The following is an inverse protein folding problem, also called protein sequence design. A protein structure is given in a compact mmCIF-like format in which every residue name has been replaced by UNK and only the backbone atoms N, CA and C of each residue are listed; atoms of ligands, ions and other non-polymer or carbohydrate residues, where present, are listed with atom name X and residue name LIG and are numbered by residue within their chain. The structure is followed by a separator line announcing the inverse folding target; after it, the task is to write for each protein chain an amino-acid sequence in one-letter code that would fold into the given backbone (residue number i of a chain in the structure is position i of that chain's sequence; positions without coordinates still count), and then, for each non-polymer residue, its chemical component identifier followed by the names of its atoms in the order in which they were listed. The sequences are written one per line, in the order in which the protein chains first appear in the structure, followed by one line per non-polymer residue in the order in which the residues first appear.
data_IF_625366643655
#
_entry.id   IF_625366643655
#
_cell.length_a   1.000
_cell.length_b   1.000
_cell.length_c   1.000
_cell.angle_alpha   90.00
_cell.angle_beta   90.00
_cell.angle_gamma   90.00
#
_symmetry.space_group_name_H-M   'P 1'
#
loop_
_entity.id
_entity.type
_entity.pdbx_description
1 polymer ?
#
# COMPACT_ATOMS: atom_id res chain seq x y z
N UNK A 1 59.83 -21.69 70.65
CA UNK A 1 60.19 -23.17 70.41
C UNK A 1 60.04 -23.42 69.36
N UNK A 2 60.44 -24.37 68.56
CA UNK A 2 60.07 -25.31 67.38
C UNK A 2 60.10 -24.96 66.29
N UNK A 3 60.91 -24.96 65.64
CA UNK A 3 60.96 -25.02 63.95
C UNK A 3 59.98 -26.35 63.10
N UNK A 4 59.00 -26.20 62.26
CA UNK A 4 58.78 -27.02 61.08
C UNK A 4 58.61 -26.83 60.15
N UNK A 5 59.69 -27.37 59.38
CA UNK A 5 60.21 -27.10 58.23
C UNK A 5 59.17 -28.02 56.91
N UNK A 6 58.39 -27.76 55.82
CA UNK A 6 57.56 -28.84 55.27
C UNK A 6 58.14 -28.09 53.59
N UNK A 7 58.66 -28.91 53.17
CA UNK A 7 59.19 -28.87 51.59
C UNK A 7 57.73 -29.42 50.84
N UNK A 8 57.08 -28.90 49.84
CA UNK A 8 56.18 -28.92 48.89
C UNK A 8 56.15 -28.91 47.46
N UNK A 9 56.89 -30.12 47.24
CA UNK A 9 56.85 -30.29 45.41
C UNK A 9 56.26 -29.53 44.90
N UNK A 10 56.29 -28.29 44.04
CA UNK A 10 55.51 -28.11 42.75
C UNK A 10 55.53 -29.07 41.11
N UNK A 11 54.47 -29.92 40.77
CA UNK A 11 54.11 -30.41 40.11
C UNK A 11 53.56 -29.28 39.24
N UNK A 12 54.27 -29.10 38.10
CA UNK A 12 53.74 -28.13 37.17
C UNK A 12 52.62 -28.59 35.73
N UNK A 13 51.51 -28.51 35.67
CA UNK A 13 50.51 -28.55 35.13
C UNK A 13 50.80 -28.02 33.81
N UNK A 14 51.05 -28.18 32.62
CA UNK A 14 51.24 -27.55 31.25
C UNK A 14 50.19 -27.63 30.80
N UNK A 15 48.80 -26.61 30.73
CA UNK A 15 47.92 -26.77 29.86
C UNK A 15 47.86 -25.96 29.01
N UNK A 16 48.00 -27.15 27.76
CA UNK A 16 47.52 -26.86 26.64
C UNK A 16 46.27 -26.70 26.31
N UNK A 17 46.03 -24.74 25.96
CA UNK A 17 45.10 -24.28 25.45
C UNK A 17 44.74 -24.39 23.85
N UNK A 18 43.78 -25.62 23.76
CA UNK A 18 43.46 -25.40 22.21
C UNK A 18 42.46 -24.06 21.80
N UNK A 19 42.94 -23.14 21.01
CA UNK A 19 42.45 -21.95 20.95
C UNK A 19 41.69 -22.86 19.31
N UNK A 20 40.58 -23.13 19.51
CA UNK A 20 39.69 -23.46 18.23
C UNK A 20 39.55 -21.87 17.50
N UNK A 21 39.79 -21.74 16.31
CA UNK A 21 39.96 -20.77 15.82
C UNK A 21 38.54 -20.82 14.73
N UNK A 22 37.36 -20.68 15.00
CA UNK A 22 36.37 -20.53 15.22
C UNK A 22 36.29 -19.69 13.58
N UNK A 23 36.39 -19.99 12.46
CA UNK A 23 36.83 -19.11 11.22
C UNK A 23 35.29 -19.13 11.30
N UNK A 24 34.88 -17.41 11.48
CA UNK A 24 33.63 -17.00 11.45
C UNK A 24 33.40 -17.03 9.83
N UNK A 25 32.51 -17.81 9.65
CA UNK A 25 31.84 -17.90 7.74
C UNK A 25 31.27 -16.75 7.99
N UNK A 26 31.88 -15.51 7.14
CA UNK A 26 31.12 -14.47 7.11
C UNK A 26 29.81 -14.26 6.05
N UNK A 27 28.61 -14.29 6.17
CA UNK A 27 27.65 -14.95 5.34
C UNK A 27 27.74 -13.80 4.66
N UNK A 28 28.29 -14.07 3.10
CA UNK A 28 28.45 -12.62 2.20
C UNK A 28 26.80 -12.57 1.80
N UNK A 29 26.60 -11.52 2.29
CA UNK A 29 25.10 -11.18 1.68
C UNK A 29 24.53 -11.28 0.69
N UNK A 30 24.06 -11.99 -0.04
CA UNK A 30 23.49 -12.08 -1.37
C UNK A 30 23.98 -10.77 -2.30
N UNK A 31 24.81 -11.14 -3.30
CA UNK A 31 25.07 -9.46 -4.35
C UNK A 31 23.73 -9.34 -4.82
N UNK A 32 22.84 -9.33 -5.00
CA UNK A 32 21.96 -9.81 -5.89
C UNK A 32 20.40 -8.86 -5.04
N UNK A 33 20.01 -7.84 -5.22
CA UNK A 33 18.75 -7.60 -4.78
C UNK A 33 17.59 -8.34 -5.42
N UNK A 34 16.95 -8.25 -3.96
CA UNK A 34 15.34 -9.06 -4.47
C UNK A 34 14.21 -8.13 -5.34
N UNK A 35 14.48 -8.14 -6.41
CA UNK A 35 13.58 -7.53 -7.08
C UNK A 35 11.90 -7.56 -6.93
N UNK A 36 11.22 -6.63 -7.38
CA UNK A 36 9.87 -6.69 -7.26
C UNK A 36 8.92 -6.10 -8.18
N UNK A 37 7.96 -6.86 -8.34
CA UNK A 37 6.88 -6.70 -9.65
C UNK A 37 6.76 -4.91 -9.69
N UNK A 38 7.19 -4.19 -10.58
CA UNK A 38 7.16 -2.49 -10.81
C UNK A 38 5.53 -2.55 -11.63
N UNK A 39 5.07 -3.52 -12.48
CA UNK A 39 4.34 -2.63 -13.38
C UNK A 39 3.09 -4.20 -13.72
N UNK A 40 1.86 -4.13 -13.84
CA UNK A 40 1.36 -5.37 -14.69
C UNK A 40 0.34 -4.45 -15.75
N UNK A 41 0.50 -4.98 -16.74
CA UNK A 41 -0.20 -4.17 -17.96
C UNK A 41 -1.91 -4.24 -17.52
N UNK A 42 -2.16 -3.00 -17.65
CA UNK A 42 -3.72 -2.95 -17.24
C UNK A 42 -4.45 -2.85 -18.64
N UNK A 43 -5.69 -3.53 -19.18
CA UNK A 43 -6.84 -3.89 -19.61
C UNK A 43 -6.80 -2.23 -19.95
N UNK A 44 -7.43 -2.02 -21.55
CA UNK A 44 -7.95 -0.14 -22.02
C UNK A 44 -8.95 -0.14 -21.34
N UNK A 45 -10.13 -0.44 -20.71
CA UNK A 45 -11.27 -0.16 -20.11
C UNK A 45 -11.31 -0.51 -18.37
N UNK A 46 -10.83 -0.21 -17.95
CA UNK A 46 -10.87 -1.02 -16.16
C UNK A 46 -12.94 -1.02 -15.78
N UNK A 47 -12.99 -2.32 -15.25
CA UNK A 47 -14.36 -1.75 -14.87
C UNK A 47 -15.07 -1.09 -13.86
N UNK A 48 -14.58 -0.47 -13.34
CA UNK A 48 -14.28 0.58 -12.14
C UNK A 48 -15.06 1.96 -13.24
N UNK A 49 -14.84 2.40 -14.42
CA UNK A 49 -15.09 3.39 -15.13
C UNK A 49 -16.58 3.66 -15.56
N UNK A 50 -17.04 1.89 -15.80
CA UNK A 50 -18.05 1.97 -16.40
C UNK A 50 -19.42 1.43 -15.43
N UNK A 51 -19.06 0.69 -14.15
CA UNK A 51 -20.03 0.66 -12.81
C UNK A 51 -20.88 1.46 -12.33
N UNK A 52 -22.37 1.55 -11.98
CA UNK A 52 -22.56 2.27 -11.11
C UNK A 52 -22.33 2.81 -9.65
N UNK A 53 -21.83 1.38 -9.31
CA UNK A 53 -21.21 1.58 -8.05
C UNK A 53 -20.16 2.39 -8.00
N UNK A 54 -19.24 2.99 -8.97
CA UNK A 54 -18.49 3.77 -9.14
C UNK A 54 -18.84 5.40 -8.77
N UNK A 55 -18.34 6.02 -7.47
CA UNK A 55 -18.32 7.36 -7.49
C UNK A 55 -17.30 8.26 -8.18
N UNK A 56 -16.17 7.78 -8.04
CA UNK A 56 -15.02 8.30 -8.97
C UNK A 56 -14.09 7.25 -9.35
N UNK A 57 -13.55 7.78 -10.30
CA UNK A 57 -12.16 6.99 -11.29
C UNK A 57 -11.31 8.29 -11.89
N UNK A 58 -10.10 8.04 -11.31
CA UNK A 58 -8.92 8.92 -11.92
C UNK A 58 -7.50 7.81 -12.57
N UNK A 59 -7.15 8.09 -13.19
CA UNK A 59 -5.69 7.47 -13.72
C UNK A 59 -4.50 8.11 -14.28
N UNK A 60 -5.04 9.17 -13.87
CA UNK A 60 -4.09 10.77 -14.31
C UNK A 60 -4.21 10.74 -15.61
N UNK A 61 -4.70 10.26 -16.68
CA UNK A 61 -4.05 10.36 -17.94
C UNK A 61 -4.89 11.55 -18.75
N UNK A 62 -5.51 11.92 -18.35
CA UNK A 62 -6.32 13.27 -18.19
C UNK A 62 -7.14 14.19 -17.03
N UNK A 63 -7.13 14.99 -17.36
CA UNK A 63 -7.11 16.48 -16.66
C UNK A 63 -8.35 16.05 -16.07
N UNK A 64 -8.42 16.31 -14.69
CA UNK A 64 -10.30 15.68 -14.01
C UNK A 64 -10.11 17.06 -12.72
N UNK A 65 -11.23 17.79 -12.37
CA UNK A 65 -11.34 18.58 -11.79
C UNK A 65 -11.83 17.88 -9.80
N UNK A 66 -10.86 18.44 -9.23
CA UNK A 66 -11.05 17.75 -7.39
C UNK A 66 -11.46 19.09 -6.72
N UNK A 67 -12.39 18.86 -5.51
CA UNK A 67 -12.35 19.69 -4.86
C UNK A 67 -11.20 20.61 -4.51
N UNK A 68 -10.22 19.90 -3.86
CA UNK A 68 -9.18 20.42 -3.51
C UNK A 68 -7.83 19.51 -4.84
N UNK A 69 -6.79 20.08 -5.28
CA UNK A 69 -5.62 19.53 -5.78
C UNK A 69 -4.33 20.41 -5.42
N UNK A 70 -3.22 19.35 -5.27
CA UNK A 70 -1.67 20.21 -5.04
C UNK A 70 -1.39 19.17 -5.73
N UNK A 71 0.00 19.60 -6.61
CA UNK A 71 0.98 19.16 -6.73
C UNK A 71 0.93 18.64 -8.72
N UNK A 72 1.42 18.18 -9.33
CA UNK A 72 1.96 17.98 -10.58
C UNK A 72 1.79 16.60 -11.04
N UNK A 73 1.20 16.05 -12.13
CA UNK A 73 1.16 14.95 -12.68
C UNK A 73 2.33 14.71 -13.12
N UNK A 74 3.23 13.28 -12.96
CA UNK A 74 4.06 13.16 -13.49
C UNK A 74 4.14 12.00 -14.53
N UNK A 75 4.74 12.23 -15.25
CA UNK A 75 4.29 11.04 -16.88
C UNK A 75 5.34 10.16 -16.99
N UNK A 76 6.13 10.52 -16.05
CA UNK A 76 7.37 9.34 -16.02
C UNK A 76 7.11 8.55 -15.19
N UNK A 77 6.36 8.30 -14.02
CA UNK A 77 5.93 7.29 -13.22
C UNK A 77 4.52 7.42 -13.03
N UNK A 78 3.84 6.11 -13.45
CA UNK A 78 2.78 5.71 -13.67
C UNK A 78 2.70 4.50 -13.57
N UNK A 79 1.08 3.96 -13.23
CA UNK A 79 0.95 2.71 -13.51
C UNK A 79 -0.30 2.37 -14.63
N UNK A 80 -0.02 3.07 -15.69
CA UNK A 80 -0.49 3.08 -16.96
C UNK A 80 0.11 2.38 -17.64
N UNK A 81 -0.53 1.93 -19.10
CA UNK A 81 0.01 1.29 -19.99
C UNK A 81 1.44 2.29 -19.93
N UNK A 82 2.58 1.14 -20.80
CA UNK A 82 3.80 1.41 -20.63
C UNK A 82 3.96 2.85 -22.02
N UNK A 83 4.62 3.84 -21.32
CA UNK A 83 4.67 5.27 -21.91
C UNK A 83 3.25 6.54 -22.07
N UNK A 84 2.20 5.63 -21.54
CA UNK A 84 1.05 6.44 -21.62
C UNK A 84 0.10 6.48 -20.04
N UNK A 85 0.10 8.05 -20.04
CA UNK A 85 -0.85 7.96 -18.44
C UNK A 85 -0.04 9.21 -17.40
N UNK A 86 -0.07 9.41 -16.24
CA UNK A 86 0.23 10.29 -15.30
C UNK A 86 -0.22 9.27 -13.92
N UNK A 87 0.83 10.00 -12.81
CA UNK A 87 0.65 9.81 -11.15
C UNK A 87 0.58 11.40 -10.72
N UNK A 88 0.56 11.32 -9.56
CA UNK A 88 0.12 12.47 -8.74
C UNK A 88 1.69 12.13 -8.36
N UNK A 89 2.49 13.66 -8.09
CA UNK A 89 3.94 13.75 -7.37
C UNK A 89 3.67 14.13 -6.45
N UNK A 90 3.46 13.71 -5.06
CA UNK A 90 3.52 13.81 -3.83
C UNK A 90 4.61 14.09 -3.03
N UNK A 91 5.88 14.61 -3.64
CA UNK A 91 7.08 14.30 -3.50
C UNK A 91 7.25 15.33 -2.05
N UNK A 92 8.47 14.84 -1.39
CA UNK A 92 8.50 16.13 0.07
C UNK A 92 10.10 16.80 -0.26
N UNK A 93 10.29 18.02 -0.06
CA UNK A 93 12.18 18.34 0.23
C UNK A 93 12.37 18.34 1.73
N UNK A 94 13.31 17.65 1.97
CA UNK A 94 13.85 17.72 3.56
C UNK A 94 13.11 18.73 4.35
N UNK A 95 12.85 18.24 5.55
CA UNK A 95 11.87 19.33 6.40
C UNK A 95 10.40 19.83 5.66
N UNK A 96 10.01 19.87 5.16
CA UNK A 96 8.69 19.37 4.36
C UNK A 96 7.53 19.27 5.61
N UNK A 97 6.81 19.39 5.62
CA UNK A 97 5.32 19.08 6.91
C UNK A 97 4.77 18.75 5.86
N UNK A 98 4.10 19.92 4.76
CA UNK A 98 3.36 19.33 3.48
C UNK A 98 3.56 19.00 2.16
N UNK A 99 3.55 17.58 2.06
CA UNK A 99 3.78 17.10 0.47
C UNK A 99 2.91 17.98 -0.55
N UNK A 100 3.50 17.42 -1.89
CA UNK A 100 2.65 17.99 -2.55
C UNK A 100 1.59 17.03 -3.54
N UNK A 101 1.07 16.97 -3.85
CA UNK A 101 -0.21 15.63 -4.58
C UNK A 101 -1.42 15.61 -3.57
N UNK A 102 -2.02 15.73 -2.28
CA UNK A 102 -3.24 16.32 -2.36
C UNK A 102 -4.47 16.53 -3.47
N UNK A 103 -5.58 14.92 -3.08
CA UNK A 103 -6.36 15.30 -4.26
C UNK A 103 -7.68 15.07 -2.87
N UNK A 104 -8.76 15.93 -3.13
CA UNK A 104 -10.17 16.28 -2.47
C UNK A 104 -10.87 15.60 -2.94
N UNK A 105 -11.72 14.46 -3.25
CA UNK A 105 -13.06 14.38 -4.26
C UNK A 105 -14.06 14.47 -3.20
N UNK A 106 -15.33 15.23 -3.33
CA UNK A 106 -16.13 15.74 -2.89
C UNK A 106 -17.06 14.91 -3.93
N UNK A 107 -18.58 14.24 -2.85
CA UNK A 107 -19.76 13.93 -3.99
C UNK A 107 -20.79 13.82 -2.90
N UNK A 108 -22.02 13.28 -3.28
CA UNK A 108 -23.42 13.11 -2.40
C UNK A 108 -23.69 14.41 -1.62
N UNK A 109 -23.98 14.58 -0.44
CA UNK A 109 -24.07 15.88 0.60
C UNK A 109 -23.42 16.32 0.93
N UNK A 110 -22.51 16.69 -0.02
CA UNK A 110 -21.30 17.70 0.56
C UNK A 110 -21.64 19.10 0.31
N UNK A 111 -21.79 19.98 1.48
CA UNK A 111 -22.71 21.13 1.51
C UNK A 111 -21.78 22.46 1.14
N UNK A 112 -21.23 22.17 -0.23
CA UNK A 112 -20.15 23.43 -0.44
C UNK A 112 -20.44 23.20 -2.11
N UNK A 113 -20.06 24.56 -2.43
CA UNK A 113 -20.71 24.49 -3.75
C UNK A 113 -18.94 24.10 -4.43
N UNK A 114 -19.07 23.19 -5.93
CA UNK A 114 -17.85 23.20 -6.20
C UNK A 114 -17.67 21.83 -7.13
N UNK A 115 -16.81 21.16 -7.50
CA UNK A 115 -17.05 19.89 -8.29
C UNK A 115 -17.55 18.76 -7.25
N UNK A 116 -18.75 18.23 -7.12
CA UNK A 116 -19.55 17.09 -6.34
C UNK A 116 -20.04 16.17 -7.28
N UNK A 117 -19.35 15.06 -6.71
CA UNK A 117 -19.96 13.94 -7.53
C UNK A 117 -21.25 13.27 -7.41
N UNK A 118 -22.34 12.70 -7.85
CA UNK A 118 -23.56 12.75 -7.15
C UNK A 118 -24.39 13.64 -6.60
N UNK A 119 -24.39 14.82 -6.68
CA UNK A 119 -24.65 15.23 -5.54
C UNK A 119 -26.16 14.71 -4.96
N UNK A 120 -26.46 15.21 -3.88
CA UNK A 120 -28.12 15.11 -3.13
C UNK A 120 -28.41 13.47 -2.60
N UNK A 121 -27.51 12.42 -3.05
CA UNK A 121 -27.03 10.69 -2.77
C UNK A 121 -26.36 11.21 -0.99
N UNK A 122 -26.73 10.16 -0.07
CA UNK A 122 -25.96 10.42 0.88
C UNK A 122 -25.44 8.42 1.14
N UNK A 123 -24.35 8.77 1.52
CA UNK A 123 -23.54 7.07 1.36
C UNK A 123 -22.96 6.89 2.73
N UNK A 124 -24.08 6.00 3.23
CA UNK A 124 -23.72 5.13 4.73
C UNK A 124 -22.24 4.29 4.76
N UNK A 125 -21.77 3.86 3.15
CA UNK A 125 -20.83 3.48 2.90
C UNK A 125 -19.88 3.48 1.97
N UNK A 126 -18.61 4.19 1.85
CA UNK A 126 -17.30 3.88 0.74
C UNK A 126 -16.06 3.13 1.06
N UNK A 127 -15.88 2.85 -0.35
CA UNK A 127 -14.77 1.95 -0.33
C UNK A 127 -13.50 2.97 -1.14
N UNK A 128 -12.41 3.28 -1.02
CA UNK A 128 -11.41 3.77 -1.95
C UNK A 128 -10.33 3.14 -1.67
N UNK A 129 -9.22 2.96 -3.07
CA UNK A 129 -8.31 2.34 -3.54
C UNK A 129 -7.40 3.43 -4.37
N UNK A 130 -5.86 2.94 -4.07
CA UNK A 130 -5.21 3.70 -4.63
C UNK A 130 -3.74 2.87 -4.93
N UNK A 131 -2.95 2.96 -6.08
CA UNK A 131 -2.04 2.53 -5.58
C UNK A 131 -0.75 3.99 -5.31
N UNK A 132 0.25 2.79 -4.62
CA UNK A 132 0.97 3.79 -3.91
C UNK A 132 2.33 3.19 -4.36
N UNK A 133 3.54 4.47 -4.79
CA UNK A 133 4.76 4.06 -4.70
C UNK A 133 5.68 5.38 -4.20
N UNK A 134 6.67 4.52 -3.24
CA UNK A 134 7.74 5.83 -2.19
C UNK A 134 8.87 5.45 -3.06
N UNK A 135 9.69 6.36 -3.57
CA UNK A 135 10.90 6.50 -4.36
C UNK A 135 11.36 5.78 -3.75
N UNK A 136 12.63 4.19 -4.55
CA UNK A 136 13.47 3.69 -3.88
C UNK A 136 14.61 4.28 -2.63
N UNK A 137 14.48 3.53 -1.32
CA UNK A 137 15.20 4.05 -0.29
C UNK A 137 14.73 5.01 0.15
N UNK A 138 13.63 5.12 0.23
CA UNK A 138 12.47 5.68 1.15
C UNK A 138 12.88 5.36 2.49
N UNK A 139 12.72 6.86 3.08
CA UNK A 139 12.65 6.45 4.88
C UNK A 139 11.94 7.60 5.38
N UNK A 140 11.74 7.10 6.79
CA UNK A 140 10.33 7.76 7.51
C UNK A 140 9.15 7.41 7.01
N UNK A 141 7.92 8.10 8.38
CA UNK A 141 6.63 7.76 8.03
C UNK A 141 5.93 8.98 8.40
N UNK A 142 5.57 9.26 6.88
CA UNK A 142 4.64 10.39 6.83
C UNK A 142 3.46 10.32 7.55
N UNK A 143 2.45 11.16 8.57
CA UNK A 143 1.29 10.42 9.56
C UNK A 143 0.27 10.82 8.71
N UNK A 144 -0.48 11.19 7.43
CA UNK A 144 -1.36 10.94 6.87
C UNK A 144 -1.29 10.05 5.16
N UNK A 145 -1.97 9.44 5.00
CA UNK A 145 -1.64 8.48 3.91
C UNK A 145 -3.38 8.85 3.00
N UNK A 146 -4.56 8.72 3.52
CA UNK A 146 -6.00 9.07 3.13
C UNK A 146 -7.25 8.74 4.11
N UNK A 147 -8.22 9.41 3.58
CA UNK A 147 -9.46 9.45 4.80
C UNK A 147 -10.48 9.21 3.83
N UNK A 148 -11.65 9.07 4.88
CA UNK A 148 -13.09 9.03 4.52
C UNK A 148 -13.35 10.22 5.46
N UNK A 149 -14.38 11.36 5.16
CA UNK A 149 -14.90 11.98 5.68
C UNK A 149 -16.40 12.60 5.56
N UNK A 150 -17.22 12.97 6.69
CA UNK A 150 -18.44 13.68 6.45
C UNK A 150 -18.28 14.95 6.70
N UNK A 151 -18.14 16.02 5.63
CA UNK A 151 -18.44 17.20 6.13
C UNK A 151 -19.74 17.53 5.99
N UNK A 152 -20.42 18.69 6.79
CA UNK A 152 -21.71 19.01 7.44
C UNK A 152 -21.86 20.44 7.73
N UNK A 153 -20.64 21.29 6.77
CA UNK A 153 -21.15 23.18 6.64
C UNK A 153 -20.13 23.61 5.84
N UNK A 154 -19.93 24.54 5.52
CA UNK A 154 -19.37 25.46 4.32
C UNK A 154 -17.89 25.69 4.89
N UNK A 155 -18.20 26.04 6.66
CA UNK A 155 -16.84 25.91 7.50
C UNK A 155 -16.21 24.27 7.60
N UNK A 156 -16.35 23.31 6.98
CA UNK A 156 -15.74 22.10 6.80
C UNK A 156 -16.08 21.36 8.18
N UNK A 157 -17.25 21.63 8.98
CA UNK A 157 -17.25 21.10 10.21
C UNK A 157 -17.10 19.37 9.74
N UNK A 158 -17.39 18.37 10.74
CA UNK A 158 -16.52 17.26 10.18
C UNK A 158 -17.83 16.25 11.49
N UNK A 159 -18.66 15.54 10.99
CA UNK A 159 -19.29 14.48 11.70
C UNK A 159 -18.51 13.31 11.97
N UNK A 160 -17.38 13.10 11.04
CA UNK A 160 -16.83 11.79 11.04
C UNK A 160 -15.35 11.81 10.48
N UNK A 161 -14.78 11.20 10.83
CA UNK A 161 -13.15 10.84 9.96
C UNK A 161 -12.87 9.57 10.22
N UNK A 162 -12.26 9.14 9.46
CA UNK A 162 -11.90 7.79 8.82
C UNK A 162 -10.41 7.70 8.28
N UNK A 163 -9.48 8.12 9.50
CA UNK A 163 -7.98 8.22 8.86
C UNK A 163 -7.37 7.20 8.15
N UNK A 164 -6.54 6.93 7.65
CA UNK A 164 -5.30 5.55 7.48
C UNK A 164 -4.18 7.02 7.67
N UNK A 165 -3.34 6.18 8.87
CA UNK A 165 -1.89 7.18 9.00
C UNK A 165 -1.01 6.25 8.83
N UNK A 166 0.37 6.75 9.39
CA UNK A 166 1.02 5.79 9.63
C UNK A 166 1.02 6.05 11.30
N UNK A 167 1.62 4.23 11.53
CA UNK A 167 1.43 4.07 13.14
C UNK A 167 2.41 4.19 13.78
N UNK A 168 3.23 3.24 13.68
CA UNK A 168 4.93 2.92 14.30
C UNK A 168 5.44 2.49 13.45
N UNK A 169 6.61 3.14 13.31
CA UNK A 169 7.40 3.00 12.47
C UNK A 169 6.89 3.30 11.04
N UNK A 170 7.23 2.40 10.18
CA UNK A 170 6.48 1.64 8.61
C UNK A 170 5.45 1.35 8.74
N UNK A 171 4.74 1.02 9.36
CA UNK A 171 3.15 -0.01 9.59
C UNK A 171 1.76 1.46 9.62
N UNK A 172 0.63 1.09 8.40
CA UNK A 172 0.13 1.72 8.69
C UNK A 172 -1.00 1.79 10.23
N UNK A 173 -1.91 2.52 10.42
CA UNK A 173 -2.95 2.59 11.76
C UNK A 173 -4.49 3.25 11.11
N UNK A 174 -5.38 2.60 11.88
CA UNK A 174 -6.63 3.64 11.77
C UNK A 174 -7.14 4.26 12.45
N UNK A 175 -7.48 5.60 12.13
CA UNK A 175 -7.61 6.34 13.57
C UNK A 175 -9.04 7.03 12.90
N UNK A 176 -9.99 6.54 13.57
CA UNK A 176 -11.01 7.17 13.49
C UNK A 176 -11.59 7.94 14.89
N UNK A 177 -12.76 8.94 13.90
CA UNK A 177 -13.33 9.71 15.24
C UNK A 177 -14.52 10.03 14.84
N UNK A 178 -15.22 10.57 15.81
CA UNK A 178 -16.93 10.92 15.91
C UNK A 178 -16.66 12.88 15.57
N UNK A 179 -17.12 13.68 15.16
CA UNK A 179 -17.39 14.99 15.04
C UNK A 179 -18.89 15.01 16.05
N UNK A 180 -19.49 14.20 16.20
CA UNK A 180 -21.29 13.99 17.17
C UNK A 180 -21.00 13.71 18.17
N UNK A 181 -21.35 14.23 19.22
CA UNK A 181 -21.64 13.69 20.46
C UNK A 181 -22.99 12.94 20.64
N UNK A 182 -23.11 11.56 20.49
CA UNK A 182 -23.51 10.66 20.33
C UNK A 182 -24.72 10.25 21.67
N UNK A 183 -24.95 10.75 22.19
CA UNK A 183 -26.04 11.53 23.76
C UNK A 183 -27.06 12.23 23.26
N UNK A 184 -26.32 13.30 22.58
CA UNK A 184 -27.46 14.26 22.14
C UNK A 184 -27.86 14.75 20.27
N UNK A 185 -26.85 13.75 19.70
CA UNK A 185 -26.43 14.17 18.34
C UNK A 185 -26.16 15.33 17.81
N UNK A 186 -25.64 16.16 19.22
CA UNK A 186 -24.79 17.80 18.29
C UNK A 186 -22.94 17.32 18.36
N UNK A 187 -23.52 18.39 17.10
CA UNK A 187 -21.94 18.24 16.23
C UNK A 187 -20.88 18.91 17.27
N UNK A 188 -20.27 18.73 17.25
CA UNK A 188 -19.20 19.10 18.62
C UNK A 188 -17.77 19.49 17.49
N UNK A 189 -17.59 19.55 16.21
CA UNK A 189 -16.79 20.08 15.92
C UNK A 189 -17.56 21.64 15.28
N UNK A 190 -16.18 22.82 14.94
CA UNK A 190 -16.62 23.63 14.75
C UNK A 190 -15.52 24.20 13.61
N UNK A 191 -15.05 23.45 12.90
CA UNK A 191 -13.99 23.45 11.45
C UNK A 191 -13.30 22.20 11.10
N UNK A 192 -13.18 22.55 10.66
CA UNK A 192 -12.09 21.22 9.09
C UNK A 192 -10.64 21.14 10.40
N UNK A 193 -10.53 19.54 10.65
CA UNK A 193 -9.23 19.56 11.49
C UNK A 193 -9.50 19.50 12.69
N UNK A 194 -11.11 19.85 13.52
CA UNK A 194 -11.00 20.47 14.76
C UNK A 194 -10.50 19.21 16.17
N UNK A 195 -9.23 19.06 15.63
CA UNK A 195 -8.67 17.14 16.10
C UNK A 195 -9.24 17.53 18.46
N UNK A 196 -9.18 18.50 18.16
CA UNK A 196 -9.58 18.90 20.13
C UNK A 196 -11.14 18.90 20.31
N UNK A 197 -11.82 18.74 19.74
CA UNK A 197 -13.55 18.66 19.78
C UNK A 197 -13.45 17.74 19.04
N UNK A 198 -12.82 16.61 17.92
CA UNK A 198 -13.39 15.24 17.92
C UNK A 198 -13.16 14.26 18.70
N UNK A 199 -14.25 13.38 18.88
CA UNK A 199 -14.27 12.19 19.80
C UNK A 199 -13.60 10.97 19.15
N UNK A 200 -12.36 10.80 19.37
CA UNK A 200 -11.44 9.65 19.08
C UNK A 200 -12.63 8.24 19.75
N UNK A 201 -12.41 7.34 18.88
CA UNK A 201 -12.87 6.36 18.73
C UNK A 201 -11.94 4.49 19.13
N UNK A 202 -10.94 5.27 20.38
CA UNK A 202 -10.30 4.14 20.75
C UNK A 202 -9.24 3.75 20.26
N UNK A 203 -8.65 2.68 20.76
CA UNK A 203 -7.15 2.33 20.04
C UNK A 203 -7.00 2.29 18.56
N UNK A 204 -5.69 2.53 17.94
CA UNK A 204 -5.25 2.57 17.13
C UNK A 204 -4.81 1.44 16.44
N UNK A 205 -5.64 0.45 16.20
CA UNK A 205 -4.60 -1.44 15.82
C UNK A 205 -3.36 -0.64 14.35
N UNK A 206 -2.46 -1.42 14.58
CA UNK A 206 -1.34 -1.60 13.76
C UNK A 206 -1.80 -2.49 13.06
N UNK A 207 -1.65 -1.99 11.67
CA UNK A 207 -1.33 -3.47 10.10
C UNK A 207 0.00 -4.30 10.26
N UNK A 208 0.15 -5.28 9.50
CA UNK A 208 1.39 -5.81 9.52
C UNK A 208 2.22 -5.76 8.15
N UNK A 209 2.31 -4.84 7.50
CA UNK A 209 2.33 -4.51 5.87
C UNK A 209 3.37 -2.98 6.16
N UNK A 210 4.74 -3.26 6.21
CA UNK A 210 5.38 -1.93 6.47
C UNK A 210 5.69 -0.86 5.33
N UNK A 211 4.55 -0.46 4.82
CA UNK A 211 4.23 0.20 3.51
C UNK A 211 5.48 1.22 3.68
N UNK A 212 6.09 2.39 4.56
CA UNK A 212 6.86 3.39 4.51
C UNK A 212 7.99 3.02 4.91
N UNK A 213 8.40 1.54 4.72
CA UNK A 213 9.28 1.01 4.67
C UNK A 213 10.70 0.74 4.04
N UNK A 214 12.07 1.32 3.70
CA UNK A 214 13.28 1.23 2.85
C UNK A 214 13.16 -0.05 1.90
N UNK A 215 12.59 -1.38 2.65
CA UNK A 215 12.68 -2.95 1.79
C UNK A 215 11.13 -2.99 0.85
N UNK A 216 10.08 -1.82 1.25
CA UNK A 216 9.23 -2.09 0.28
C UNK A 216 9.06 -0.62 -0.50
N UNK A 217 9.80 0.01 -0.88
CA UNK A 217 9.94 1.22 -1.65
C UNK A 217 10.43 0.51 -2.82
N UNK A 218 10.26 1.33 -4.31
CA UNK A 218 10.63 1.63 -5.40
C UNK A 218 9.28 0.27 -6.11
N UNK A 219 8.40 0.18 -5.54
CA UNK A 219 7.44 -0.46 -6.86
C UNK A 219 5.90 0.17 -5.97
N UNK A 220 5.06 -0.11 -7.29
CA UNK A 220 3.75 0.16 -6.72
C UNK A 220 3.07 -0.54 -5.83
N UNK A 221 2.27 -0.42 -4.84
CA UNK A 221 1.73 -1.20 -3.31
C UNK A 221 0.18 -0.61 -4.03
N UNK A 222 -0.69 -1.83 -3.97
CA UNK A 222 -2.33 -1.45 -4.37
C UNK A 222 -2.84 -1.07 -2.64
N UNK A 223 -3.61 -0.01 -2.34
CA UNK A 223 -4.00 -0.02 -0.70
C UNK A 223 -5.08 0.28 -1.17
N UNK A 224 -5.97 -0.17 -0.61
CA UNK A 224 -7.90 0.10 -0.10
C UNK A 224 -8.24 -0.21 0.72
N UNK A 225 -9.17 0.97 1.29
CA UNK A 225 -10.26 1.06 2.31
C UNK A 225 -11.22 1.29 2.51
N UNK A 226 -11.96 0.72 3.53
CA UNK A 226 -13.45 0.98 3.91
C UNK A 226 -13.78 1.76 4.83
N UNK A 227 -15.00 2.66 5.03
CA UNK A 227 -15.82 3.17 5.92
C UNK A 227 -17.21 2.90 5.85
N UNK A 228 -17.63 2.29 7.05
CA UNK A 228 -18.95 2.28 7.16
C UNK A 228 -19.40 2.93 8.08
N UNK A 229 -20.43 3.75 8.23
CA UNK A 229 -21.08 4.24 9.24
C UNK A 229 -22.08 3.15 9.82
N UNK A 230 -22.02 3.45 11.35
CA UNK A 230 -22.60 2.62 12.01
C UNK A 230 -24.61 2.86 11.74
N UNK A 231 -24.80 1.83 12.08
CA UNK A 231 -26.86 1.86 12.05
C UNK A 231 -26.99 3.46 13.29
N UNK A 232 -28.21 3.77 12.90
CA UNK A 232 -28.14 4.85 13.97
C UNK A 232 -28.16 4.02 15.35
N UNK A 233 -28.46 4.50 16.16
CA UNK A 233 -27.94 4.43 17.43
C UNK A 233 -27.46 3.00 18.30
N UNK A 234 -26.71 2.48 17.20
CA UNK A 234 -25.50 1.08 17.64
C UNK A 234 -24.39 1.36 17.07
N UNK A 235 -23.81 0.24 17.60
CA UNK A 235 -22.24 0.46 17.59
C UNK A 235 -21.50 -1.08 16.42
N UNK A 236 -22.14 -0.58 15.58
CA UNK A 236 -21.74 -1.36 13.93
C UNK A 236 -20.84 -0.99 13.18
N UNK A 237 -20.40 0.41 13.34
CA UNK A 237 -19.54 1.07 12.31
C UNK A 237 -18.13 -0.18 11.98
N UNK A 238 -17.81 0.25 10.59
CA UNK A 238 -16.66 -0.68 10.26
C UNK A 238 -15.70 0.55 9.44
N UNK A 239 -14.12 0.22 9.98
CA UNK A 239 -13.39 0.86 9.35
C UNK A 239 -11.69 -0.13 9.15
N UNK A 240 -11.86 -0.63 7.55
CA UNK A 240 -10.71 -1.30 7.32
C UNK A 240 -10.17 -0.82 6.15
N UNK A 241 -8.48 -1.80 6.31
CA UNK A 241 -7.38 -1.49 5.45
C UNK A 241 -7.14 -2.84 4.63
N UNK A 242 -6.84 -3.34 3.27
CA UNK A 242 -6.24 -3.88 2.52
C UNK A 242 -4.82 -3.24 2.03
N UNK A 243 -4.24 -3.92 1.86
CA UNK A 243 -2.88 -3.59 1.50
C UNK A 243 -2.40 -5.08 0.44
N UNK A 244 -2.41 -5.04 -1.00
CA UNK A 244 -2.05 -6.18 -2.14
C UNK A 244 -3.20 -6.78 -1.80
N UNK A 245 -4.29 -6.23 -1.79
CA UNK A 245 -5.89 -7.00 -1.24
C UNK A 245 -5.49 -8.48 -0.06
N UNK A 246 -5.00 -7.77 0.37
CA UNK A 246 -4.75 -8.60 1.94
C UNK A 246 -5.21 -7.63 3.47
N UNK A 247 -6.58 -8.32 3.34
CA UNK A 247 -7.29 -7.07 4.80
C UNK A 247 -6.03 -7.38 5.57
N UNK A 248 -5.12 -6.18 5.87
CA UNK A 248 -4.29 -5.86 7.08
C UNK A 248 -4.52 -5.16 8.22
N UNK A 249 -5.67 -4.65 8.20
CA UNK A 249 -6.44 -4.38 9.80
C UNK A 249 -7.62 -4.21 9.43
N UNK A 250 -8.65 -4.66 10.74
CA UNK A 250 -10.25 -4.94 10.27
C UNK A 250 -10.37 -4.15 11.50
N UNK A 251 -11.46 -2.69 11.84
CA UNK A 251 -11.64 -2.32 13.17
C UNK A 251 -13.34 -2.34 12.79
N UNK A 252 -14.26 -2.89 13.39
CA UNK A 252 -15.72 -3.34 13.88
C UNK A 252 -16.23 -2.46 14.94
N UNK A 253 -17.45 -2.30 15.14
CA UNK A 253 -17.82 -1.84 16.62
C UNK A 253 -17.60 -0.48 16.28
N UNK A 254 -17.59 0.44 15.31
CA UNK A 254 -17.39 1.73 15.91
C UNK A 254 -18.79 2.64 16.06
N UNK A 255 -19.06 3.11 16.51
CA UNK A 255 -19.63 4.45 16.52
C UNK A 255 -19.14 5.86 16.08
N UNK A 256 -19.70 5.99 15.00
CA UNK A 256 -19.18 7.01 13.76
C UNK A 256 -20.27 8.49 14.68
N UNK A 257 -21.11 7.74 14.63
CA UNK A 257 -22.53 9.45 13.97
C UNK A 257 -23.53 9.00 15.45
N UNK A 258 -23.92 8.14 16.39
CA UNK A 258 -24.71 8.26 17.05
C UNK A 258 -26.36 7.76 16.38
N UNK A 259 -26.97 8.68 16.88
CA UNK A 259 -28.03 8.38 15.93
C UNK A 259 -28.02 9.58 14.73
N UNK A 260 -27.30 10.36 14.79
CA UNK A 260 -26.92 11.49 13.35
C UNK A 260 -27.15 10.78 12.19
N UNK A 261 -27.86 11.29 11.55
CA UNK A 261 -28.71 11.17 10.04
C UNK A 261 -28.33 12.06 9.00
N UNK A 262 -27.90 13.14 9.04
CA UNK A 262 -28.65 14.40 8.09
C UNK A 262 -27.41 14.49 7.27
N UNK A 263 -26.11 14.02 7.40
CA UNK A 263 -25.19 13.70 6.54
C UNK A 263 -24.63 12.19 6.25
N UNK A 264 -24.58 11.95 4.96
CA UNK A 264 -23.03 10.27 5.16
C UNK A 264 -22.32 10.48 5.00
N UNK A 265 -20.95 9.53 4.12
CA UNK A 265 -19.89 10.41 4.32
C UNK A 265 -19.76 10.89 2.44
N UNK A 266 -19.64 11.59 2.54
CA UNK A 266 -19.72 12.91 1.01
C UNK A 266 -18.33 13.09 0.72
N UNK A 267 -17.02 12.79 1.51
CA UNK A 267 -15.59 13.24 0.63
C UNK A 267 -14.69 12.14 1.09
N UNK A 268 -13.52 11.46 0.14
CA UNK A 268 -12.46 11.12 0.60
C UNK A 268 -11.37 11.94 -0.56
N UNK A 269 -10.16 11.87 0.87
CA UNK A 269 -8.91 12.66 0.42
C UNK A 269 -7.83 11.38 0.37
N UNK A 270 -7.00 11.85 -0.61
CA UNK A 270 -5.49 11.59 -0.34
C UNK A 270 -4.81 12.87 -0.07
N UNK A 271 -3.88 11.94 1.06
CA UNK A 271 -3.03 13.21 1.71
C UNK A 271 -1.73 13.38 1.81
N UNK A 272 -0.75 14.23 1.77
CA UNK A 272 0.62 14.03 2.02
C UNK A 272 0.97 15.24 3.10
N UNK A 273 0.80 14.40 4.47
CA UNK A 273 1.08 15.46 5.58
C UNK A 273 2.37 14.41 6.40
N UNK A 274 3.43 15.13 6.91
CA UNK A 274 4.60 14.73 7.92
C UNK A 274 4.82 15.99 9.25
N UNK A 275 4.15 15.42 9.67
CA UNK A 275 4.33 16.55 11.16
C UNK A 275 5.84 17.09 11.65
N UNK A 276 6.56 15.91 11.58
CA UNK A 276 8.03 16.50 11.64
C UNK A 276 8.64 17.18 10.68
N UNK A 277 8.17 16.75 9.60
CA UNK A 277 8.85 17.11 8.34
C UNK A 277 9.43 16.18 7.79
N UNK A 278 10.04 15.93 5.96
CA UNK A 278 10.22 14.67 5.53
C UNK A 278 11.90 14.62 5.84
N UNK A 279 12.70 13.77 6.29
CA UNK A 279 13.96 13.33 6.73
C UNK A 279 15.24 13.55 5.52
N UNK A 280 14.80 13.63 4.73
CA UNK A 280 15.50 14.12 3.27
C UNK A 280 14.48 14.20 1.90
N UNK A 281 15.05 14.79 0.89
CA UNK A 281 14.67 14.69 -0.74
C UNK A 281 14.14 13.45 -1.03
N UNK A 282 12.68 13.05 -1.24
CA UNK A 282 12.33 12.18 -1.29
C UNK A 282 10.94 12.25 -2.38
N UNK A 283 10.50 11.07 -3.48
CA UNK A 283 9.29 11.03 -3.75
C UNK A 283 8.33 9.90 -3.45
N UNK A 284 6.97 10.40 -3.24
CA UNK A 284 5.60 9.51 -3.20
C UNK A 284 4.80 9.58 -4.73
N UNK A 285 4.25 8.63 -5.18
CA UNK A 285 3.24 8.61 -5.89
C UNK A 285 1.60 8.29 -5.71
N UNK A 286 1.01 8.62 -6.31
CA UNK A 286 -0.28 8.04 -5.84
C UNK A 286 -0.93 7.65 -7.44
N UNK A 287 -1.40 6.72 -7.74
CA UNK A 287 -2.16 6.28 -9.36
C UNK A 287 -3.56 5.63 -9.09
N UNK A 288 -4.19 5.44 -10.01
CA UNK A 288 -5.46 4.60 -9.88
C UNK A 288 -6.47 4.62 -8.91
N UNK A 289 -6.63 5.93 -8.35
CA UNK A 289 -7.69 6.38 -7.43
C UNK A 289 -8.98 6.38 -7.70
N UNK A 290 -9.31 5.15 -6.91
CA UNK A 290 -10.82 5.15 -6.91
C UNK A 290 -11.67 5.45 -5.39
N UNK A 291 -12.98 5.70 -5.69
CA UNK A 291 -14.03 5.70 -4.99
C UNK A 291 -15.07 4.89 -5.58
N UNK A 292 -15.33 3.91 -4.06
CA UNK A 292 -16.78 3.18 -4.49
C UNK A 292 -18.08 3.02 -3.49
N UNK A 293 -18.98 2.14 -4.01
CA UNK A 293 -19.90 1.89 -3.25
C UNK A 293 -19.91 0.40 -2.66
N UNK A 294 -19.04 -0.73 -3.14
CA UNK A 294 -18.51 -1.89 -3.06
C UNK A 294 -17.44 -1.61 -2.98
N UNK A 295 -16.80 -2.72 -2.56
CA UNK A 295 -15.24 -3.33 -2.93
C UNK A 295 -14.31 -3.39 -4.14
N UNK A 296 -13.77 -2.79 -4.59
CA UNK A 296 -12.74 -2.22 -5.43
C UNK A 296 -11.76 -3.57 -6.14
N UNK A 297 -11.10 -3.53 -5.30
CA UNK A 297 -10.04 -4.55 -5.78
C UNK A 297 -8.81 -4.15 -6.40
N UNK A 298 -7.96 -5.35 -7.04
CA UNK A 298 -6.81 -5.01 -8.14
C UNK A 298 -7.47 -4.52 -9.58
N UNK A 299 -6.29 -3.88 -10.03
CA UNK A 299 -6.68 -3.39 -11.33
C UNK A 299 -6.88 -4.43 -12.40
N UNK A 300 -7.78 -4.61 -13.54
CA UNK A 300 -7.83 -5.53 -14.75
C UNK A 300 -6.96 -5.39 -16.11
N UNK A 301 -6.70 -6.80 -15.95
CA UNK A 301 -5.32 -6.83 -16.79
C UNK A 301 -6.18 -7.90 -17.82
N UNK A 302 -5.63 -8.09 -18.94
CA UNK A 302 -5.94 -9.47 -20.45
C UNK A 302 -5.14 -10.50 -19.58
N UNK A 303 -5.89 -11.94 -20.59
CA UNK A 303 -5.57 -12.90 -20.38
C UNK A 303 -4.21 -12.96 -20.67
N UNK A 304 -3.77 -12.69 -21.05
CA UNK A 304 -1.80 -12.44 -21.31
C UNK A 304 -1.29 -11.44 -21.25
N UNK A 305 -1.15 -10.84 -19.74
CA UNK A 305 -0.91 -9.59 -19.70
C UNK A 305 0.74 -9.50 -19.38
N UNK A 306 1.07 -8.59 -19.38
CA UNK A 306 2.87 -8.42 -19.84
C UNK A 306 3.31 -7.96 -18.30
N UNK A 307 4.03 -8.00 -17.92
CA UNK A 307 4.24 -7.87 -16.17
C UNK A 307 6.14 -7.24 -16.42
N UNK A 308 6.26 -6.55 -15.49
CA UNK A 308 7.38 -6.12 -15.46
C UNK A 308 8.10 -6.02 -14.23
N UNK A 309 9.25 -6.53 -13.91
CA UNK A 309 9.98 -6.33 -12.81
C UNK A 309 10.83 -4.98 -12.14
N UNK A 310 11.14 -4.57 -10.88
CA UNK A 310 12.12 -3.09 -10.50
C UNK A 310 13.35 -3.71 -11.62
N UNK A 311 13.69 -2.16 -11.78
CA UNK A 311 15.17 -2.37 -12.56
C UNK A 311 16.64 -3.55 -11.74
N UNK A 312 17.38 -3.71 -12.54
CA UNK A 312 18.60 -4.89 -11.68
C UNK A 312 19.47 -3.85 -11.08
N UNK A 313 19.91 -4.04 -10.02
CA UNK A 313 20.44 -3.20 -9.25
C UNK A 313 22.21 -3.56 -8.29
N UNK A 314 21.73 -5.28 -8.99
CA UNK A 314 22.97 -6.03 -8.55
C UNK A 314 24.55 -5.50 -9.24
N UNK A 315 25.85 -6.06 -8.95
CA UNK A 315 27.02 -5.86 -9.21
C UNK A 315 26.91 -6.34 -10.61
N UNK A 316 27.56 -5.83 -11.75
CA UNK A 316 27.25 -5.99 -13.04
C UNK A 316 26.07 -6.27 -13.96
N UNK A 317 25.88 -7.06 -15.02
CA UNK A 317 24.57 -6.59 -15.43
C UNK A 317 23.87 -7.89 -15.16
N UNK A 318 22.40 -7.97 -15.37
CA UNK A 318 21.52 -8.61 -15.26
C UNK A 318 21.71 -10.15 -15.80
N UNK A 319 21.61 -11.07 -15.48
CA UNK A 319 21.96 -12.14 -16.45
C UNK A 319 20.86 -13.13 -16.48
N UNK A 320 19.61 -13.19 -16.05
CA UNK A 320 18.28 -13.33 -15.92
C UNK A 320 17.06 -13.16 -14.61
N UNK A 321 15.61 -13.13 -15.02
CA UNK A 321 15.56 -13.22 -13.96
C UNK A 321 13.95 -14.40 -14.23
N UNK A 322 12.69 -14.64 -13.14
CA UNK A 322 11.92 -15.02 -13.25
C UNK A 322 10.78 -14.85 -12.83
N UNK A 323 9.67 -15.03 -13.33
CA UNK A 323 8.18 -15.40 -12.68
C UNK A 323 7.55 -15.81 -12.06
N UNK A 324 6.42 -16.21 -11.05
CA UNK A 324 5.74 -17.10 -10.82
C UNK A 324 4.50 -16.43 -10.58
N UNK A 325 3.14 -17.10 -10.80
CA UNK A 325 1.80 -16.66 -10.71
C UNK A 325 1.50 -17.41 -9.78
N UNK A 326 0.25 -17.42 -8.90
CA UNK A 326 -0.54 -17.68 -8.12
C UNK A 326 -1.54 -17.34 -8.54
N UNK A 327 -3.29 -17.69 -7.46
CA UNK A 327 -4.65 -17.91 -7.39
C UNK A 327 -4.93 -17.35 -6.19
N UNK A 328 -3.76 -17.75 -5.47
CA UNK A 328 -3.80 -17.32 -3.39
C UNK A 328 -2.31 -16.24 -3.56
N UNK A 329 -2.81 -15.51 -2.24
CA UNK A 329 -1.21 -14.79 -1.72
C UNK A 329 -0.42 -15.63 -1.46
N UNK A 330 -0.28 -16.57 -0.73
CA UNK A 330 0.68 -17.55 0.16
C UNK A 330 1.32 -18.39 -1.32
N UNK A 331 1.18 -18.34 -2.88
CA UNK A 331 1.17 -19.50 -3.85
C UNK A 331 1.31 -20.81 -3.35
N UNK A 332 0.15 -21.13 -3.00
CA UNK A 332 0.06 -22.68 -2.56
C UNK A 332 -0.95 -23.14 -4.32
N UNK A 333 -0.96 -22.41 -4.66
CA UNK A 333 -1.92 -22.70 -6.01
C UNK A 333 -1.41 -22.06 -7.41
N UNK A 334 -0.07 -22.31 -7.15
CA UNK A 334 0.90 -22.30 -8.61
C UNK A 334 0.16 -22.11 -10.28
N UNK A 335 -0.10 -21.22 -10.86
CA UNK A 335 -0.65 -21.53 -12.07
C UNK A 335 0.42 -21.30 -12.98
N UNK A 336 1.26 -20.39 -13.21
CA UNK A 336 2.22 -19.70 -14.13
C UNK A 336 3.76 -20.05 -13.74
N UNK A 337 4.81 -20.68 -14.24
CA UNK A 337 5.50 -20.40 -13.94
C UNK A 337 6.80 -20.04 -15.58
N UNK A 338 7.30 -18.82 -15.46
CA UNK A 338 8.69 -18.14 -16.87
C UNK A 338 9.17 -19.28 -16.59
N UNK A 339 10.16 -19.26 -17.88
CA UNK A 339 11.73 -19.75 -18.22
C UNK A 339 12.19 -18.49 -17.84
N UNK A 340 13.48 -19.12 -18.02
CA UNK A 340 14.44 -17.76 -17.65
C UNK A 340 14.16 -16.76 -18.72
N UNK A 341 14.11 -15.44 -18.32
CA UNK A 341 14.22 -14.13 -18.69
C UNK A 341 15.32 -13.48 -18.89
N UNK A 342 16.16 -13.24 -20.14
CA UNK A 342 17.41 -12.99 -19.87
C UNK A 342 17.46 -10.86 -20.22
N UNK A 343 16.27 -10.97 -20.49
CA UNK A 343 15.80 -8.98 -21.38
C UNK A 343 15.58 -8.82 -19.94
N UNK A 344 16.32 -7.63 -19.89
CA UNK A 344 15.50 -6.61 -18.88
C UNK A 344 14.05 -5.89 -18.98
N UNK A 345 13.31 -5.94 -17.71
CA UNK A 345 12.10 -4.91 -17.51
C UNK A 345 11.62 -6.23 -17.56
N UNK A 346 10.49 -6.40 -18.91
CA UNK A 346 9.00 -7.29 -19.05
C UNK A 346 9.08 -8.06 -19.62
N UNK A 347 8.05 -9.27 -19.23
CA UNK A 347 7.66 -10.35 -20.04
C UNK A 347 5.95 -10.55 -20.03
N UNK A 348 5.86 -11.07 -21.26
CA UNK A 348 3.87 -11.12 -21.37
C UNK A 348 3.59 -12.78 -20.88
N UNK A 349 2.79 -13.02 -20.21
CA UNK A 349 2.47 -14.59 -19.49
C UNK A 349 1.72 -14.74 -20.93
N UNK A 350 2.58 -16.06 -21.37
CA UNK A 350 1.69 -16.99 -22.45
C UNK A 350 2.88 -18.15 -22.78
N UNK A 351 2.43 -19.32 -23.36
CA UNK A 351 3.13 -20.54 -23.59
C UNK A 351 4.46 -20.55 -24.14
N UNK A 352 4.64 -19.31 -24.92
CA UNK A 352 6.14 -19.36 -25.29
C UNK A 352 7.14 -18.84 -24.13
N UNK A 353 6.80 -18.13 -23.35
CA UNK A 353 7.80 -17.46 -22.11
C UNK A 353 7.78 -18.28 -21.01
N UNK A 354 6.47 -19.26 -20.70
CA UNK A 354 6.82 -19.99 -19.26
C UNK A 354 5.58 -21.38 -19.59
N UNK A 355 5.45 -21.87 -18.68
CA UNK A 355 4.52 -23.17 -18.66
C UNK A 355 2.98 -22.88 -17.99
N UNK A 356 2.27 -22.83 -18.02
CA UNK A 356 0.67 -22.76 -17.36
C UNK A 356 0.52 -23.96 -16.21
N UNK A 357 0.22 -23.99 -15.58
CA UNK A 357 0.26 -25.29 -14.43
C UNK A 357 -0.80 -25.27 -13.48
N UNK A 358 -1.42 -25.78 -12.61
CA UNK A 358 -2.60 -26.19 -12.09
C UNK A 358 -3.74 -26.09 -12.79
N UNK A 359 -4.18 -25.44 -12.29
CA UNK A 359 -6.11 -25.11 -13.04
C UNK A 359 -6.24 -24.19 -14.02
N UNK A 360 -4.76 -23.53 -14.64
CA UNK A 360 -4.14 -22.75 -15.87
C UNK A 360 -3.47 -24.22 -16.84
N UNK A 361 -3.22 -25.02 -16.65
CA UNK A 361 -2.52 -26.31 -17.57
C UNK A 361 -3.21 -26.58 -18.74
N UNK A 362 -2.71 -26.31 -20.04
CA UNK A 362 -2.91 -26.50 -21.41
C UNK A 362 -4.12 -25.60 -21.78
N UNK A 363 -4.09 -24.15 -20.76
CA UNK A 363 -4.96 -23.11 -21.36
C UNK A 363 -4.29 -21.83 -22.00
N UNK A 364 -2.97 -21.91 -21.92
CA UNK A 364 -2.08 -21.27 -22.91
C UNK A 364 -2.10 -19.71 -22.16
N UNK A 365 -3.76 -19.29 -21.15
CA UNK A 365 -3.88 -18.13 -20.92
C UNK A 365 -4.13 -18.31 -19.71
N UNK A 366 -4.31 -17.04 -19.03
CA UNK A 366 -5.17 -17.03 -17.77
C UNK A 366 -6.44 -16.94 -17.75
N UNK A 367 -7.22 -17.03 -16.71
CA UNK A 367 -8.57 -17.11 -16.58
C UNK A 367 -9.40 -15.71 -16.28
N UNK A 368 -10.32 -15.39 -16.92
CA UNK A 368 -10.92 -14.34 -17.12
C UNK A 368 -12.02 -14.76 -15.59
N UNK A 369 -12.21 -13.02 -14.60
CA UNK A 369 -12.79 -13.56 -13.58
C UNK A 369 -11.91 -13.51 -12.33
N UNK A 370 -10.95 -14.44 -12.79
CA UNK A 370 -9.72 -14.70 -11.85
C UNK A 370 -8.47 -13.17 -10.99
N UNK A 371 -8.33 -13.44 -9.44
CA UNK A 371 -7.52 -12.38 -9.25
C UNK A 371 -5.70 -13.47 -8.98
N UNK A 372 -5.02 -13.07 -9.52
CA UNK A 372 -3.49 -13.70 -9.53
C UNK A 372 -2.64 -12.42 -8.72
N UNK A 373 -1.96 -13.40 -7.67
CA UNK A 373 -0.51 -12.84 -7.55
C UNK A 373 0.64 -13.31 -8.21
N UNK A 374 1.54 -12.08 -7.68
CA UNK A 374 3.11 -12.46 -8.45
C UNK A 374 4.22 -12.47 -7.38
N UNK A 375 5.31 -13.40 -7.93
CA UNK A 375 6.60 -13.36 -7.63
C UNK A 375 7.84 -13.03 -8.53
N UNK A 376 9.15 -12.79 -8.03
CA UNK A 376 9.76 -12.56 -8.91
C UNK A 376 11.32 -12.64 -8.46
N UNK A 377 12.09 -13.44 -9.20
CA UNK A 377 13.81 -13.77 -8.33
C UNK A 377 14.72 -12.91 -9.89
N UNK A 378 15.76 -12.17 -9.54
CA UNK A 378 16.82 -12.42 -10.45
C UNK A 378 17.95 -13.02 -9.97
N UNK A 379 18.62 -13.04 -11.31
CA UNK A 379 20.42 -13.42 -11.08
C UNK A 379 21.44 -12.42 -11.71
N UNK A 380 22.32 -11.85 -11.23
CA UNK A 380 23.47 -11.51 -12.36
C UNK A 380 23.82 -12.60 -13.29
N UNK A 381 25.14 -11.64 -14.15
CA UNK A 381 26.05 -12.86 -14.99
C UNK A 381 27.12 -14.00 -14.47
N UNK A 382 27.08 -13.92 -13.40
CA UNK A 382 27.43 -14.93 -12.49
C UNK A 382 27.01 -16.16 -12.04
N UNK A 383 25.38 -15.98 -12.10
CA UNK A 383 24.70 -17.13 -12.19
C UNK A 383 24.25 -17.39 -10.96
N UNK A 384 24.43 -16.52 -9.97
CA UNK A 384 23.64 -16.74 -8.34
C UNK A 384 21.86 -16.18 -8.63
N UNK A 385 21.54 -17.13 -7.90
CA UNK A 385 19.63 -16.16 -8.11
C UNK A 385 19.72 -15.44 -6.74
N UNK A 386 19.21 -14.22 -6.92
CA UNK A 386 17.96 -13.37 -5.25
C UNK A 386 17.77 -14.71 -4.85
N UNK A 387 16.75 -14.43 -3.38
CA UNK A 387 15.30 -15.20 -3.25
C UNK A 387 14.69 -14.52 -3.39
N UNK A 388 13.49 -15.48 -3.72
CA UNK A 388 12.04 -14.73 -4.30
C UNK A 388 11.53 -13.52 -3.87
N UNK A 389 10.92 -12.82 -4.31
CA UNK A 389 10.36 -11.71 -3.81
C UNK A 389 9.29 -12.33 -3.10
N UNK A 390 8.74 -11.25 -1.98
CA UNK A 390 7.23 -12.06 -1.35
C UNK A 390 6.43 -12.11 -2.64
N UNK A 391 5.17 -12.24 -2.64
CA UNK A 391 4.14 -12.56 -3.27
C UNK A 391 3.33 -11.26 -3.29
N UNK A 392 2.71 -10.63 -4.33
CA UNK A 392 2.66 -8.79 -4.39
C UNK A 392 1.73 -8.53 -5.38
N UNK A 393 1.69 -7.66 -5.40
CA UNK A 393 0.96 -7.21 -6.80
C UNK A 393 -0.52 -8.06 -7.70
N UNK A 394 -1.34 -8.73 -6.71
CA UNK A 394 -2.52 -8.97 -7.38
C UNK A 394 -3.27 -8.18 -8.52
N UNK A 395 -3.48 -8.49 -9.67
CA UNK A 395 -4.52 -8.33 -10.43
C UNK A 395 -5.56 -9.21 -10.78
N UNK A 396 -6.58 -8.88 -11.81
CA UNK A 396 -7.77 -9.33 -11.71
C UNK A 396 -7.77 -9.16 -13.43
N UNK A 397 -7.91 -10.40 -13.86
CA UNK A 397 -8.17 -10.97 -15.41
C UNK A 397 -9.58 -10.51 -15.79
N UNK A 398 -9.61 -9.49 -16.72
CA UNK A 398 -10.90 -9.13 -17.14
C UNK A 398 -12.18 -10.72 -17.99
#
# INVERSE_FOLDING_TARGET
MIRFFNNRILLGTTVFLIVDTVTAQTFKEPSVEVPRIDYVQMAQKQSHQKKDNTIWYDDFSTVKHYLEERGKIDSTVNFGPLGLGGSVNAGFNKGDVFGKGDRKVAFGDFPTSGYIKNPAKSYDEVYWRMYVKHEKGWEGSPKKLSRATSIISQNWQQAMIAHVWSGKGPLQTLDPASGIYGQTDSVVTTKYNDFDHLIWLGNKPQGSFPLTSTEESGYWVLVEARAKLNTPGKSDGIFQLWIDGRLDIDRQGLNFRGTYTQHGINAVFIESYWNEGSVKDQGRWYDNFVVATEPIGPIESTTNPMLCKTSYTGSGQLGAWQLQLAEDYNGNELVYDSKEIVEEGCTVVNSANGTFMGRQKNKGQLQSGQIYYGRVRQKGRTGEWSTWSKWHQGFKVE
#
